data_IF_586627234288
#
_entry.id   IF_586627234288
#
_cell.length_a   1.000
_cell.length_b   1.000
_cell.length_c   1.000
_cell.angle_alpha   90.00
_cell.angle_beta   90.00
_cell.angle_gamma   90.00
#
_symmetry.space_group_name_H-M   'P 1'
#
loop_
_entity.id
_entity.type
_entity.pdbx_description
1 polymer ?
#
# COMPACT_ATOMS: atom_id res chain seq x y z
N UNK A 1 14.03 -5.15 4.65
CA UNK A 1 13.61 -6.62 4.92
C UNK A 1 13.86 -8.07 3.71
N UNK A 2 13.92 -7.65 2.70
CA UNK A 2 14.42 -8.71 1.27
C UNK A 2 15.73 -8.78 1.35
N UNK A 3 16.46 -7.90 1.67
CA UNK A 3 18.08 -7.86 1.48
C UNK A 3 18.80 -8.58 2.90
N UNK A 4 18.25 -8.71 3.97
CA UNK A 4 18.26 -8.93 5.38
C UNK A 4 18.64 -7.85 6.03
N UNK A 5 18.40 -6.97 5.22
CA UNK A 5 18.26 -5.42 6.26
C UNK A 5 16.91 -5.10 7.26
N UNK A 6 17.65 -5.24 8.60
CA UNK A 6 16.70 -4.82 10.12
C UNK A 6 16.10 -3.75 9.11
N UNK A 7 14.64 -3.21 9.74
CA UNK A 7 14.12 -2.27 9.37
C UNK A 7 13.58 -1.67 10.32
N UNK A 8 13.16 -0.65 10.72
CA UNK A 8 12.54 0.20 11.36
C UNK A 8 11.57 1.43 10.53
N UNK A 9 10.64 0.89 11.22
CA UNK A 9 9.35 1.60 10.24
C UNK A 9 8.21 2.58 10.65
N UNK A 10 7.69 3.15 10.29
CA UNK A 10 6.19 4.18 11.09
C UNK A 10 5.64 2.80 11.59
N UNK A 11 5.17 2.99 12.93
CA UNK A 11 3.81 2.06 13.27
C UNK A 11 2.25 2.52 12.67
N UNK A 12 2.45 3.95 12.02
CA UNK A 12 1.22 4.68 11.13
C UNK A 12 1.16 3.64 9.57
N UNK A 13 0.04 3.27 9.73
CA UNK A 13 -0.54 2.70 7.74
C UNK A 13 0.01 1.34 7.82
N UNK A 14 0.32 1.12 6.13
CA UNK A 14 0.82 -0.32 5.89
C UNK A 14 2.22 -0.72 6.59
N UNK A 15 2.86 -0.32 7.15
CA UNK A 15 4.57 -1.23 7.65
C UNK A 15 4.06 -1.73 9.45
N UNK A 16 2.80 -1.09 9.74
CA UNK A 16 2.55 -1.81 10.97
C UNK A 16 1.97 -3.00 10.85
N UNK A 17 1.20 -3.29 9.59
CA UNK A 17 1.09 -4.74 9.65
C UNK A 17 1.86 -5.54 8.99
N UNK A 18 3.30 -4.45 8.08
CA UNK A 18 4.32 -5.64 7.40
C UNK A 18 5.40 -5.89 8.16
N UNK A 19 5.84 -5.20 9.38
CA UNK A 19 6.37 -5.83 10.81
C UNK A 19 5.84 -6.40 11.40
N UNK A 20 6.41 -7.13 12.31
CA UNK A 20 5.76 -7.68 13.81
C UNK A 20 7.45 -7.33 14.65
N UNK A 21 6.82 -6.25 15.86
CA UNK A 21 7.89 -5.52 16.13
C UNK A 21 8.83 -6.48 16.73
N UNK A 22 9.95 -6.17 17.10
CA UNK A 22 11.19 -6.94 17.96
C UNK A 22 11.55 -7.95 17.48
N UNK A 23 10.38 -8.70 16.03
CA UNK A 23 10.85 -10.07 15.65
C UNK A 23 11.07 -9.89 13.94
N UNK A 24 10.91 -8.86 13.40
CA UNK A 24 10.69 -9.41 11.59
C UNK A 24 11.51 -7.68 11.78
N UNK A 25 11.35 -6.70 12.51
CA UNK A 25 11.90 -5.56 12.46
C UNK A 25 11.50 -4.20 13.71
N UNK A 26 11.46 -3.05 13.55
CA UNK A 26 11.01 -2.24 14.70
C UNK A 26 9.51 -1.61 14.23
N UNK A 27 8.80 -1.08 14.70
CA UNK A 27 8.12 0.25 14.66
C UNK A 27 8.95 0.99 15.50
N UNK A 28 8.39 2.55 15.03
CA UNK A 28 8.87 3.75 15.46
C UNK A 28 7.49 4.46 15.34
N UNK A 29 7.49 5.25 16.45
CA UNK A 29 6.28 6.48 16.26
C UNK A 29 6.56 8.17 15.68
N UNK A 30 6.52 8.36 14.04
CA UNK A 30 7.19 9.35 13.83
C UNK A 30 6.23 10.81 14.42
N UNK A 31 5.76 10.97 15.11
CA UNK A 31 5.12 12.12 16.07
C UNK A 31 6.21 12.24 17.73
N UNK A 32 6.79 10.89 17.73
CA UNK A 32 8.34 11.09 18.94
C UNK A 32 9.29 10.87 18.36
N UNK A 33 10.11 11.40 17.32
CA UNK A 33 11.33 11.54 17.19
C UNK A 33 12.23 11.04 18.32
N UNK A 34 12.64 11.37 19.55
CA UNK A 34 13.39 11.44 20.28
C UNK A 34 13.66 9.74 20.75
N UNK A 35 12.07 9.29 21.21
CA UNK A 35 11.86 8.21 21.36
C UNK A 35 12.03 6.83 19.91
N UNK A 36 12.01 7.29 18.69
CA UNK A 36 12.51 6.78 17.42
C UNK A 36 14.10 6.55 17.44
N UNK A 37 14.57 7.67 17.92
CA UNK A 37 16.24 8.16 17.62
C UNK A 37 16.97 7.13 18.68
N UNK A 38 16.36 6.89 20.05
CA UNK A 38 16.73 5.97 20.84
C UNK A 38 16.83 4.85 21.09
N UNK A 39 15.45 3.88 20.24
CA UNK A 39 15.07 2.55 19.98
C UNK A 39 16.18 2.29 18.80
N UNK A 40 16.18 3.35 18.10
CA UNK A 40 17.26 3.22 16.91
C UNK A 40 19.13 2.62 17.51
N UNK A 41 19.46 3.50 18.56
CA UNK A 41 20.87 3.65 18.83
C UNK A 41 20.65 2.07 20.05
N UNK A 42 19.19 1.75 20.74
CA UNK A 42 19.40 0.90 21.56
C UNK A 42 19.65 -0.64 20.87
N UNK A 43 19.56 -0.45 19.57
CA UNK A 43 19.31 -1.64 18.61
C UNK A 43 20.45 -1.57 17.87
N UNK A 44 21.69 -0.47 17.73
CA UNK A 44 22.85 -0.58 17.32
C UNK A 44 23.89 -0.97 18.80
N UNK A 45 23.60 -0.41 20.30
CA UNK A 45 24.08 -0.86 21.08
C UNK A 45 24.12 -2.03 21.24
N UNK A 46 23.14 -3.06 21.53
CA UNK A 46 22.61 -4.38 21.04
C UNK A 46 23.37 -4.96 20.36
N UNK A 47 23.56 -4.88 19.05
CA UNK A 47 24.38 -5.07 18.19
C UNK A 47 25.74 -5.16 17.73
N UNK A 48 26.33 -4.33 19.44
CA UNK A 48 27.89 -3.95 19.27
C UNK A 48 27.93 -5.23 20.55
N UNK A 49 27.02 -5.45 21.49
CA UNK A 49 26.95 -6.36 22.71
C UNK A 49 27.20 -7.89 22.16
N UNK A 50 26.04 -7.98 21.55
CA UNK A 50 25.87 -9.42 20.61
C UNK A 50 25.30 -9.11 19.14
N UNK A 51 26.71 -9.66 17.94
CA UNK A 51 26.51 -9.40 16.54
C UNK A 51 25.65 -10.07 16.06
N UNK A 52 25.22 -11.56 16.79
CA UNK A 52 24.04 -12.67 16.26
C UNK A 52 22.80 -11.78 16.60
N UNK A 53 22.61 -10.74 17.30
CA UNK A 53 20.98 -9.91 17.43
C UNK A 53 20.83 -9.60 15.96
N UNK A 54 22.03 -8.91 15.36
CA UNK A 54 21.34 -8.11 14.19
C UNK A 54 20.95 -9.31 12.92
N UNK A 55 21.56 -10.71 13.09
CA UNK A 55 21.68 -11.80 11.73
C UNK A 55 19.87 -12.38 12.73
N UNK A 56 19.57 -12.53 13.86
CA UNK A 56 18.35 -12.48 14.04
C UNK A 56 16.92 -11.54 13.42
N UNK A 57 17.61 -10.46 13.93
CA UNK A 57 16.19 -9.46 13.53
C UNK A 57 16.45 -9.59 11.42
N UNK A 58 17.23 -9.71 11.04
CA UNK A 58 17.49 -9.87 9.79
C UNK A 58 17.22 -11.02 8.83
N UNK A 59 17.01 -12.40 9.96
CA UNK A 59 16.66 -13.33 9.42
C UNK A 59 15.05 -13.48 9.88
N UNK A 60 14.75 -12.92 10.71
CA UNK A 60 13.04 -12.42 10.63
C UNK A 60 12.28 -11.92 10.15
N UNK A 61 12.93 -10.78 9.32
CA UNK A 61 12.89 -9.82 8.32
C UNK A 61 12.72 -10.64 6.58
N UNK A 62 13.36 -11.76 6.85
CA UNK A 62 13.57 -12.87 5.37
C UNK A 62 12.38 -13.44 5.64
N UNK A 63 12.20 -14.07 6.58
CA UNK A 63 11.00 -15.41 6.72
C UNK A 63 9.76 -14.65 6.93
N UNK A 64 9.51 -13.45 7.01
CA UNK A 64 8.51 -12.48 7.30
C UNK A 64 7.99 -12.51 5.86
N UNK A 65 8.93 -11.79 5.02
CA UNK A 65 8.01 -11.76 3.53
C UNK A 65 8.50 -12.90 3.04
N UNK A 66 8.86 -14.02 3.00
CA UNK A 66 8.78 -15.41 2.27
C UNK A 66 7.38 -15.65 2.65
N UNK A 67 6.82 -15.57 4.03
CA UNK A 67 5.58 -16.01 4.10
C UNK A 67 4.39 -15.28 3.56
N UNK A 68 4.69 -13.74 3.08
CA UNK A 68 3.02 -13.20 3.04
C UNK A 68 3.26 -12.12 1.94
N UNK A 69 4.89 -11.74 1.54
CA UNK A 69 4.67 -10.73 0.69
C UNK A 69 5.93 -11.52 -0.67
N UNK A 70 4.56 -12.10 -1.28
CA UNK A 70 5.83 -12.64 -2.83
C UNK A 70 4.88 -12.68 -3.38
N UNK A 71 5.21 -12.34 -4.82
CA UNK A 71 4.40 -12.00 -6.31
C UNK A 71 3.69 -13.47 -6.20
N UNK A 72 4.04 -15.11 -6.14
CA UNK A 72 3.83 -15.91 -6.05
C UNK A 72 2.61 -16.19 -5.37
N UNK A 73 2.59 -15.68 -4.34
CA UNK A 73 1.34 -16.18 -2.77
C UNK A 73 0.26 -15.09 -3.53
N UNK A 74 0.80 -13.93 -4.33
CA UNK A 74 0.08 -12.76 -4.46
C UNK A 74 -1.42 -13.24 -6.00
N UNK A 75 -0.08 -13.71 -6.83
CA UNK A 75 -0.60 -14.66 -8.04
C UNK A 75 -1.73 -15.74 -8.08
N UNK A 76 -1.47 -16.34 -7.15
CA UNK A 76 -2.29 -17.51 -6.71
C UNK A 76 -3.72 -17.03 -6.11
N UNK A 77 -3.50 -16.41 -5.33
CA UNK A 77 -4.52 -16.04 -5.04
C UNK A 77 -5.47 -14.71 -5.56
N UNK A 78 -4.66 -14.09 -6.61
CA UNK A 78 -5.54 -13.74 -7.95
C UNK A 78 -6.08 -14.58 -8.71
N UNK A 79 -5.46 -15.38 -9.17
CA UNK A 79 -6.28 -16.22 -10.10
C UNK A 79 -7.44 -16.93 -9.01
N UNK A 80 -7.28 -17.14 -8.13
CA UNK A 80 -8.83 -17.88 -6.96
C UNK A 80 -9.59 -16.87 -7.07
N UNK A 81 -9.25 -15.53 -6.79
CA UNK A 81 -10.29 -15.03 -6.38
C UNK A 81 -11.08 -14.67 -8.21
N UNK A 82 -10.23 -13.99 -8.67
CA UNK A 82 -11.15 -14.26 -10.43
C UNK A 82 -11.86 -15.48 -10.61
N UNK A 83 -11.39 -16.68 -10.40
CA UNK A 83 -12.27 -17.78 -10.68
C UNK A 83 -14.08 -17.55 -9.57
N UNK A 84 -13.96 -17.46 -8.67
CA UNK A 84 -14.49 -17.50 -7.85
C UNK A 84 -15.24 -16.16 -8.13
N UNK A 85 -14.69 -15.11 -8.02
CA UNK A 85 -16.03 -13.83 -8.37
C UNK A 85 -16.32 -13.83 -9.90
N UNK A 86 -15.50 -14.29 -10.85
CA UNK A 86 -16.24 -14.54 -12.13
C UNK A 86 -17.47 -15.52 -11.85
N UNK A 87 -17.82 -16.58 -11.11
CA UNK A 87 -18.83 -17.30 -11.42
C UNK A 87 -19.98 -16.36 -10.31
N UNK A 88 -19.33 -16.17 -8.84
CA UNK A 88 -20.25 -15.36 -8.75
C UNK A 88 -21.08 -14.24 -8.74
N UNK A 89 -20.19 -13.26 -9.91
CA UNK A 89 -21.07 -12.34 -11.30
C UNK A 89 -22.20 -13.10 -11.31
N UNK A 90 -22.03 -13.85 -12.30
CA UNK A 90 -23.26 -14.93 -12.92
C UNK A 90 -24.10 -15.30 -12.35
N UNK A 91 -24.07 -15.65 -11.02
CA UNK A 91 -25.05 -15.96 -9.87
C UNK A 91 -25.88 -15.14 -9.57
N UNK A 92 -25.23 -14.01 -9.01
CA UNK A 92 -25.42 -12.81 -8.17
C UNK A 92 -26.38 -11.22 -9.87
N UNK A 93 -26.71 -11.98 -11.30
CA UNK A 93 -26.59 -10.55 -11.92
C UNK A 93 -28.03 -10.31 -11.50
N UNK A 94 -29.13 -10.63 -11.09
CA UNK A 94 -30.42 -10.29 -11.13
C UNK A 94 -30.39 -9.17 -9.99
N UNK A 95 -29.55 -9.50 -8.94
CA UNK A 95 -29.79 -8.71 -7.30
C UNK A 95 -28.68 -7.44 -7.91
N UNK A 96 -28.18 -7.52 -8.60
CA UNK A 96 -27.03 -6.60 -8.69
C UNK A 96 -26.98 -5.30 -9.46
N UNK A 97 -28.30 -5.20 -10.30
CA UNK A 97 -29.00 -4.34 -11.33
C UNK A 97 -29.62 -3.41 -10.53
N UNK A 98 -29.95 -2.97 -9.79
CA UNK A 98 -30.12 -1.70 -8.88
C UNK A 98 -29.45 -0.98 -8.54
N UNK A 99 -28.32 -1.98 -7.88
CA UNK A 99 -27.00 -1.14 -7.76
C UNK A 99 -26.05 -0.90 -8.61
N UNK A 100 -26.33 -1.62 -9.65
CA UNK A 100 -25.55 -0.75 -11.19
C UNK A 100 -26.13 0.52 -11.66
N UNK A 101 -27.61 0.45 -11.24
CA UNK A 101 -28.41 1.85 -11.89
C UNK A 101 -28.14 3.20 -11.10
N UNK A 102 -27.91 2.29 -9.80
CA UNK A 102 -27.73 3.77 -9.12
C UNK A 102 -26.08 4.19 -9.30
N UNK A 103 -25.14 3.45 -9.44
CA UNK A 103 -23.64 3.76 -9.40
C UNK A 103 -23.94 4.50 -10.83
N UNK A 104 -24.66 3.90 -12.17
CA UNK A 104 -24.69 4.95 -13.13
C UNK A 104 -25.20 6.47 -13.19
N UNK A 105 -26.09 6.48 -12.02
CA UNK A 105 -26.84 7.51 -11.83
C UNK A 105 -25.74 8.66 -11.14
N UNK A 106 -24.88 7.90 -9.95
CA UNK A 106 -24.27 8.70 -9.05
C UNK A 106 -22.72 9.49 -10.10
N UNK A 107 -22.14 8.38 -11.23
CA UNK A 107 -21.35 8.55 -11.68
C UNK A 107 -21.59 9.56 -12.56
N UNK A 108 -23.30 9.81 -13.71
CA UNK A 108 -23.33 10.39 -14.30
C UNK A 108 -24.20 11.89 -13.67
N UNK A 109 -24.51 12.18 -12.65
CA UNK A 109 -25.08 13.34 -11.88
C UNK A 109 -24.52 13.89 -10.78
N UNK A 110 -23.38 13.14 -10.72
CA UNK A 110 -21.88 14.06 -9.48
C UNK A 110 -21.16 13.50 -10.09
N UNK A 111 -20.13 12.54 -10.07
CA UNK A 111 -19.16 12.28 -10.77
C UNK A 111 -18.12 13.43 -12.23
N UNK A 112 -19.22 13.11 -12.70
CA UNK A 112 -18.91 13.86 -14.14
C UNK A 112 -18.78 15.56 -14.48
N UNK A 113 -19.67 15.56 -13.09
CA UNK A 113 -20.14 17.35 -13.10
C UNK A 113 -18.82 17.66 -12.10
N UNK A 114 -18.25 16.92 -11.24
CA UNK A 114 -17.31 17.53 -9.98
C UNK A 114 -15.61 17.69 -11.26
N UNK A 115 -16.14 16.66 -12.02
CA UNK A 115 -14.63 16.04 -12.72
C UNK A 115 -14.47 17.58 -13.81
N UNK A 116 -15.57 18.29 -14.22
CA UNK A 116 -15.54 19.13 -15.74
C UNK A 116 -15.21 20.19 -14.85
N UNK A 117 -14.84 20.28 -12.87
CA UNK A 117 -14.43 21.94 -12.36
C UNK A 117 -13.27 21.66 -12.06
N UNK A 118 -12.58 20.18 -12.59
CA UNK A 118 -11.39 20.45 -12.33
C UNK A 118 -10.39 21.23 -13.59
N UNK A 119 -9.53 22.13 -13.32
CA UNK A 119 -8.80 22.14 -14.63
C UNK A 119 -8.03 22.00 -15.41
N UNK A 120 -7.67 21.84 -16.77
CA UNK A 120 -6.90 21.32 -17.56
C UNK A 120 -5.56 21.68 -17.55
N UNK A 121 -4.67 20.17 -17.69
CA UNK A 121 -3.67 21.16 -17.42
C UNK A 121 -3.13 21.82 -18.60
N UNK A 122 -2.50 22.74 -18.73
CA UNK A 122 -2.00 23.81 -19.30
C UNK A 122 -0.72 23.12 -20.43
N UNK A 123 -0.77 22.77 -21.34
CA UNK A 123 0.73 22.45 -22.35
C UNK A 123 1.20 23.85 -22.69
N UNK A 124 2.64 24.18 -22.25
CA UNK A 124 3.29 25.61 -22.29
C UNK A 124 3.79 24.51 -23.89
N UNK A 125 3.27 25.48 -25.15
CA UNK A 125 3.79 24.82 -26.54
C UNK A 125 4.50 26.42 -26.57
N UNK A 126 5.70 26.42 -27.00
CA UNK A 126 6.85 27.28 -27.39
C UNK A 126 6.24 28.72 -28.11
N UNK A 127 4.71 28.57 -28.40
CA UNK A 127 4.14 30.12 -29.34
C UNK A 127 2.96 30.26 -28.52
N UNK A 128 2.43 30.62 -27.31
CA UNK A 128 1.57 31.05 -27.05
C UNK A 128 0.52 29.87 -26.38
N UNK A 129 -0.34 30.43 -25.51
CA UNK A 129 -1.65 29.96 -25.13
C UNK A 129 -2.68 29.28 -26.04
N UNK A 130 -3.38 28.41 -25.81
CA UNK A 130 -4.07 27.86 -26.70
C UNK A 130 -4.96 27.52 -25.19
N UNK A 131 -6.28 28.28 -25.06
CA UNK A 131 -7.21 27.39 -24.40
C UNK A 131 -7.98 26.30 -25.16
N UNK A 132 -8.30 24.73 -24.94
CA UNK A 132 -9.14 24.11 -25.35
C UNK A 132 -10.49 24.26 -24.87
N UNK A 133 -11.26 25.13 -25.19
CA UNK A 133 -12.51 25.49 -25.49
C UNK A 133 -13.32 23.58 -25.51
N UNK A 134 -14.05 23.48 -25.01
CA UNK A 134 -15.19 22.43 -24.87
C UNK A 134 -16.28 22.45 -26.13
N UNK A 135 -16.37 21.26 -26.54
CA UNK A 135 -17.43 21.24 -27.71
C UNK A 135 -17.92 20.15 -26.82
#
# INVERSE_FOLDING_TARGET
MTCGLPTFATCNGGPAEIIVDGVSGFHIDPYHGDSASERIADFFEKCKTDPSYWIKISNGGLQRIYERYTWKIYAEKLMTLSGVYGFWKYVSKLERLETRRYLEMFYTLKYRDLVKTVPLAVEESANGIEEKSIE
#
